data_IF_974461042601
#
_entry.id   IF_974461042601
#
_cell.length_a   1.000
_cell.length_b   1.000
_cell.length_c   1.000
_cell.angle_alpha   90.00
_cell.angle_beta   90.00
_cell.angle_gamma   90.00
#
_symmetry.space_group_name_H-M   'P 1'
#
loop_
_entity.id
_entity.type
_entity.pdbx_description
1 polymer ?
#
# COMPACT_ATOMS: atom_id res chain seq x y z
N UNK A 1 2.82 -24.87 -2.00
CA UNK A 1 1.91 -23.77 -1.96
C UNK A 1 1.47 -23.04 -2.08
N UNK A 2 0.37 -22.84 -2.01
CA UNK A 2 -0.21 -22.17 -3.04
C UNK A 2 -0.47 -20.73 -2.47
N UNK A 3 0.01 -19.52 -3.06
CA UNK A 3 0.19 -18.23 -2.66
C UNK A 3 -0.87 -17.35 -3.89
N UNK A 4 -0.93 -16.50 -2.83
CA UNK A 4 -1.86 -15.28 -4.17
C UNK A 4 -1.15 -13.99 -3.45
N UNK A 5 -1.27 -13.16 -4.77
CA UNK A 5 -0.48 -11.92 -4.97
C UNK A 5 -1.60 -10.83 -4.82
N UNK A 6 -2.87 -9.68 -4.07
CA UNK A 6 -3.52 -8.73 -4.00
C UNK A 6 -2.66 -7.77 -4.33
N UNK A 7 -2.72 -7.25 -5.61
CA UNK A 7 -1.86 -6.36 -6.31
C UNK A 7 -2.36 -5.36 -6.96
N UNK A 8 -1.82 -4.36 -7.54
CA UNK A 8 -2.32 -3.50 -8.76
C UNK A 8 -2.10 -4.52 -10.01
N UNK A 9 -2.91 -3.92 -11.09
CA UNK A 9 -3.15 -5.13 -12.09
C UNK A 9 -1.43 -5.17 -12.52
N UNK A 10 -1.22 -6.61 -13.16
CA UNK A 10 -0.39 -6.55 -13.69
C UNK A 10 0.71 -5.93 -15.14
N UNK A 11 -0.21 -5.97 -15.67
CA UNK A 11 0.02 -4.44 -17.00
C UNK A 11 0.90 -3.12 -16.11
N UNK A 12 0.79 -2.62 -15.20
CA UNK A 12 0.87 -1.85 -14.57
C UNK A 12 2.33 -1.37 -13.90
N UNK A 13 3.05 -2.77 -14.05
CA UNK A 13 4.20 -3.16 -12.82
C UNK A 13 5.00 -2.50 -13.79
N UNK A 14 6.24 -2.22 -13.26
CA UNK A 14 7.65 -2.25 -13.68
C UNK A 14 8.72 -2.95 -13.74
N UNK A 15 8.99 -3.74 -14.90
CA UNK A 15 9.55 -4.93 -14.23
C UNK A 15 11.27 -4.76 -13.80
N UNK A 16 11.81 -3.80 -14.54
CA UNK A 16 13.21 -3.44 -13.76
C UNK A 16 13.21 -3.21 -12.07
N UNK A 17 12.29 -2.54 -11.35
CA UNK A 17 12.19 -1.72 -10.17
C UNK A 17 10.98 -2.74 -9.53
N UNK A 18 10.02 -3.25 -9.85
CA UNK A 18 8.91 -3.68 -9.02
C UNK A 18 9.03 -4.77 -8.38
N UNK A 19 9.02 -4.57 -7.06
CA UNK A 19 9.08 -5.75 -5.80
C UNK A 19 8.17 -7.07 -5.60
N UNK A 20 7.32 -6.62 -6.03
CA UNK A 20 6.07 -7.65 -6.36
C UNK A 20 6.45 -8.66 -7.10
N UNK A 21 7.09 -8.43 -8.48
CA UNK A 21 7.27 -8.76 -9.76
C UNK A 21 8.60 -9.77 -9.13
N UNK A 22 9.08 -9.34 -8.07
CA UNK A 22 10.24 -10.21 -7.55
C UNK A 22 9.83 -11.03 -6.53
N UNK A 23 9.14 -10.83 -5.91
CA UNK A 23 8.21 -12.16 -5.12
C UNK A 23 7.46 -13.10 -5.76
N UNK A 24 6.42 -12.67 -6.77
CA UNK A 24 6.44 -13.59 -7.48
C UNK A 24 6.95 -14.10 -8.05
N UNK A 25 7.84 -14.25 -9.29
CA UNK A 25 9.30 -14.47 -9.73
C UNK A 25 9.89 -15.76 -9.04
N UNK A 26 10.20 -15.20 -7.51
CA UNK A 26 10.61 -16.39 -6.62
C UNK A 26 9.95 -17.17 -5.91
N UNK A 27 8.36 -16.88 -6.16
CA UNK A 27 7.46 -18.12 -5.39
C UNK A 27 7.89 -18.93 -7.04
N UNK A 28 7.50 -18.57 -7.91
CA UNK A 28 7.55 -19.43 -9.37
C UNK A 28 9.15 -20.30 -9.05
N UNK A 29 9.92 -19.92 -8.95
CA UNK A 29 11.08 -20.63 -9.12
C UNK A 29 11.29 -21.63 -8.09
N UNK A 30 10.70 -21.18 -6.74
CA UNK A 30 10.43 -22.63 -5.91
C UNK A 30 9.48 -23.43 -5.89
N UNK A 31 8.93 -23.62 -7.45
CA UNK A 31 7.92 -24.43 -7.33
C UNK A 31 6.09 -23.97 -7.24
N UNK A 32 5.57 -22.77 -6.34
CA UNK A 32 4.73 -22.48 -5.30
C UNK A 32 3.73 -22.19 -6.94
N UNK A 33 2.56 -22.78 -6.64
CA UNK A 33 1.29 -22.15 -7.72
C UNK A 33 0.66 -20.76 -7.11
N UNK A 34 1.42 -19.79 -8.09
CA UNK A 34 0.67 -18.31 -7.64
C UNK A 34 -0.31 -17.76 -8.59
N UNK A 35 -0.84 -17.22 -7.70
CA UNK A 35 -2.10 -16.71 -8.91
C UNK A 35 -1.88 -15.23 -7.72
N UNK A 36 -2.78 -14.24 -8.89
CA UNK A 36 -2.72 -12.90 -8.44
C UNK A 36 -3.71 -12.17 -9.24
N UNK A 37 -4.25 -11.11 -8.15
CA UNK A 37 -5.34 -10.69 -8.51
C UNK A 37 -5.46 -9.14 -7.92
N UNK A 38 -6.59 -8.22 -8.04
CA UNK A 38 -6.41 -6.77 -7.71
C UNK A 38 -7.14 -7.08 -6.36
N UNK A 39 -7.35 -5.61 -5.50
CA UNK A 39 -8.22 -5.41 -4.95
C UNK A 39 -10.26 -5.62 -5.13
N UNK A 40 -10.21 -4.92 -6.10
CA UNK A 40 -11.60 -4.76 -7.27
C UNK A 40 -12.11 -5.82 -7.59
N UNK A 41 -11.45 -6.82 -7.42
CA UNK A 41 -11.48 -8.55 -7.46
C UNK A 41 -11.89 -9.39 -6.81
N UNK A 42 -11.78 -8.60 -5.57
CA UNK A 42 -12.73 -9.36 -4.45
C UNK A 42 -13.90 -9.13 -4.00
N UNK A 43 -14.84 -10.47 -3.52
CA UNK A 43 -16.31 -10.81 -3.54
C UNK A 43 -16.80 -12.10 -2.32
N UNK A 44 -18.00 -11.71 -2.52
CA UNK A 44 -18.20 -12.45 -1.27
C UNK A 44 -19.93 -13.32 -2.25
N UNK A 45 -19.52 -15.01 -1.92
CA UNK A 45 -20.68 -15.70 -2.44
C UNK A 45 -20.89 -16.59 -1.61
N UNK A 46 -22.08 -16.85 -1.09
CA UNK A 46 -22.84 -17.64 -0.07
C UNK A 46 -21.86 -17.75 0.76
N UNK A 47 -21.49 -16.84 1.54
CA UNK A 47 -20.47 -16.51 2.79
C UNK A 47 -19.29 -17.12 2.61
N UNK A 48 -18.52 -16.93 1.07
CA UNK A 48 -17.33 -17.87 0.81
C UNK A 48 -16.70 -16.90 -0.05
N UNK A 49 -15.42 -16.08 0.68
CA UNK A 49 -14.48 -14.97 0.22
C UNK A 49 -13.95 -15.26 -0.79
N UNK A 50 -14.13 -14.80 -2.02
CA UNK A 50 -13.73 -15.36 -3.22
C UNK A 50 -12.82 -14.15 -4.18
N UNK A 51 -12.16 -14.64 -5.08
CA UNK A 51 -11.40 -13.81 -5.81
C UNK A 51 -11.51 -13.96 -7.21
N UNK A 52 -11.67 -13.35 -8.43
CA UNK A 52 -11.65 -13.49 -9.94
C UNK A 52 -9.55 -13.56 -10.11
N UNK A 53 -9.50 -14.31 -10.23
CA UNK A 53 -7.40 -14.76 -10.36
C UNK A 53 -7.10 -14.82 -11.39
N UNK A 54 -6.02 -14.30 -11.34
CA UNK A 54 -5.36 -15.15 -12.50
C UNK A 54 -4.07 -15.92 -12.01
N UNK A 55 -4.50 -17.53 -12.70
CA UNK A 55 -3.25 -18.56 -11.85
C UNK A 55 -2.44 -18.18 -12.96
N UNK A 56 -1.40 -18.16 -12.45
CA UNK A 56 0.27 -18.27 -13.55
C UNK A 56 0.33 -19.84 -13.86
N UNK A 57 0.05 -19.99 -14.66
CA UNK A 57 0.54 -21.29 -15.96
C UNK A 57 1.85 -22.02 -15.67
N UNK A 58 2.11 -22.93 -15.30
CA UNK A 58 3.25 -23.80 -14.74
C UNK A 58 4.12 -23.70 -15.87
N UNK A 59 5.06 -23.35 -15.78
CA UNK A 59 6.28 -23.03 -17.00
C UNK A 59 7.27 -24.40 -16.78
N UNK A 60 7.93 -25.20 -17.31
CA UNK A 60 8.40 -26.32 -17.64
C UNK A 60 9.71 -25.76 -17.25
N UNK A 61 10.22 -24.59 -17.42
CA UNK A 61 11.62 -23.78 -17.12
C UNK A 61 10.88 -21.92 -16.53
N UNK A 62 11.43 -22.35 -15.41
CA UNK A 62 11.00 -20.74 -14.97
C UNK A 62 12.08 -19.64 -15.73
N UNK A 63 11.83 -18.78 -16.44
CA UNK A 63 13.20 -17.47 -16.34
C UNK A 63 13.93 -17.10 -15.71
N UNK A 64 15.08 -16.70 -15.68
CA UNK A 64 16.08 -16.37 -14.52
C UNK A 64 16.22 -15.11 -14.05
N UNK A 65 15.65 -13.80 -14.92
CA UNK A 65 14.98 -12.85 -14.45
C UNK A 65 14.08 -12.42 -14.28
N UNK A 66 13.35 -11.60 -14.10
CA UNK A 66 11.88 -11.27 -13.30
C UNK A 66 11.89 -10.68 -14.73
N UNK A 67 12.57 -9.53 -15.35
CA UNK A 67 11.80 -8.86 -16.65
C UNK A 67 11.40 -9.96 -17.85
N UNK A 68 12.32 -11.20 -17.91
CA UNK A 68 12.31 -12.10 -18.82
C UNK A 68 10.79 -12.85 -18.17
N UNK A 69 10.56 -13.13 -17.06
CA UNK A 69 9.58 -13.65 -16.28
C UNK A 69 8.33 -13.10 -16.38
N UNK A 70 8.35 -11.52 -16.07
CA UNK A 70 7.12 -10.83 -17.07
C UNK A 70 6.79 -10.60 -17.89
N UNK A 71 7.73 -10.94 -19.34
CA UNK A 71 7.21 -10.66 -20.87
C UNK A 71 6.62 -12.25 -20.94
N UNK A 72 7.31 -13.49 -20.17
CA UNK A 72 6.61 -14.46 -20.70
C UNK A 72 5.27 -15.36 -19.59
N UNK A 73 5.62 -14.73 -18.52
CA UNK A 73 4.19 -15.11 -17.80
C UNK A 73 2.64 -15.29 -18.73
N UNK A 74 2.43 -16.60 -18.87
CA UNK A 74 1.02 -16.89 -19.12
C UNK A 74 0.18 -16.99 -17.72
N UNK A 75 -0.71 -16.80 -17.65
CA UNK A 75 -2.36 -16.67 -17.08
C UNK A 75 -3.31 -17.24 -17.47
N UNK A 76 -3.79 -18.08 -16.75
CA UNK A 76 -5.57 -18.68 -16.82
C UNK A 76 -6.22 -17.55 -15.35
N UNK A 77 -7.91 -17.19 -16.26
CA UNK A 77 -8.45 -16.56 -15.13
C UNK A 77 -9.51 -17.82 -14.60
N UNK A 78 -9.55 -17.92 -13.26
CA UNK A 78 -10.34 -18.00 -12.59
C UNK A 78 -11.07 -17.51 -11.32
N UNK A 79 -11.97 -18.14 -10.87
CA UNK A 79 -12.54 -17.97 -9.59
C UNK A 79 -12.31 -18.75 -8.60
N UNK A 80 -11.31 -18.28 -7.11
CA UNK A 80 -10.65 -18.85 -6.42
C UNK A 80 -11.30 -18.85 -5.27
N UNK A 81 -11.58 -19.37 -4.00
CA UNK A 81 -12.01 -19.26 -2.67
C UNK A 81 -10.54 -18.71 -2.33
N UNK A 82 -10.82 -17.45 -1.58
CA UNK A 82 -9.03 -17.29 -1.09
C UNK A 82 -8.79 -17.98 0.29
N UNK A 83 -9.94 -18.51 0.80
CA UNK A 83 -9.54 -19.90 1.75
C UNK A 83 -8.72 -20.96 1.72
N UNK A 84 -8.55 -21.02 0.16
CA UNK A 84 -7.78 -22.22 -0.48
C UNK A 84 -6.56 -22.11 -0.48
N UNK A 85 -6.16 -20.67 -0.31
CA UNK A 85 -4.74 -19.99 -0.37
C UNK A 85 -4.01 -20.34 0.68
N UNK A 86 -2.40 -21.05 0.74
CA UNK A 86 -1.38 -21.34 1.98
C UNK A 86 -1.43 -20.00 2.52
N UNK A 87 -1.19 -18.89 1.52
CA UNK A 87 -0.79 -17.48 2.28
C UNK A 87 -1.02 -16.22 1.12
N UNK A 88 -1.34 -15.62 1.71
CA UNK A 88 -1.76 -14.29 0.71
C UNK A 88 -0.91 -13.01 1.31
N UNK A 89 -0.66 -12.61 0.32
CA UNK A 89 0.40 -11.22 0.06
C UNK A 89 -0.53 -9.65 -0.44
N UNK A 90 -0.92 -9.31 1.06
CA UNK A 90 -1.32 -7.95 0.41
C UNK A 90 0.01 -7.03 -0.39
N UNK A 91 0.00 -6.48 -1.04
CA UNK A 91 1.03 -5.88 -2.35
C UNK A 91 0.55 -4.48 -2.95
N UNK A 92 -0.76 -4.28 -2.77
CA UNK A 92 -1.52 -3.27 -2.96
C UNK A 92 -0.62 -1.93 -2.03
N UNK A 93 -0.49 -0.60 -2.33
CA UNK A 93 -0.15 0.44 -1.45
C UNK A 93 -1.22 0.96 -0.61
N UNK A 94 -0.81 1.50 0.57
CA UNK A 94 -1.80 2.12 1.51
C UNK A 94 -2.09 3.78 1.07
N UNK A 95 -3.32 4.32 0.99
CA UNK A 95 -4.54 4.13 1.71
C UNK A 95 -4.92 2.63 1.00
N UNK A 96 -5.30 1.53 2.03
CA UNK A 96 -5.96 0.41 1.57
C UNK A 96 -7.75 0.75 2.23
N UNK A 97 -8.33 0.81 1.16
CA UNK A 97 -9.94 0.87 1.42
C UNK A 97 -10.21 -0.30 2.30
N UNK A 98 -10.93 -0.01 3.21
CA UNK A 98 -11.71 -0.25 4.05
C UNK A 98 -12.46 -1.85 4.11
N UNK A 99 -12.96 -1.86 2.98
CA UNK A 99 -13.70 -2.76 2.51
C UNK A 99 -12.84 -3.88 1.97
N UNK A 100 -11.61 -3.80 1.40
CA UNK A 100 -10.72 -4.43 1.36
C UNK A 100 -9.82 -5.32 2.11
N UNK A 101 -9.53 -4.21 3.92
CA UNK A 101 -9.14 -4.94 4.78
C UNK A 101 -10.42 -6.20 5.18
N UNK A 102 -11.39 -5.81 5.12
CA UNK A 102 -12.86 -6.60 5.21
C UNK A 102 -12.66 -7.76 5.22
N UNK A 103 -12.28 -7.76 3.42
CA UNK A 103 -12.41 -9.34 3.09
C UNK A 103 -11.15 -10.03 3.46
N UNK A 104 -10.20 -9.78 3.78
CA UNK A 104 -9.49 -9.94 4.36
C UNK A 104 -9.43 -10.33 5.88
N UNK A 105 -9.76 -9.00 6.72
CA UNK A 105 -10.29 -10.00 8.22
C UNK A 105 -11.00 -11.06 8.05
N UNK A 106 -12.29 -11.36 7.22
CA UNK A 106 -12.95 -12.85 6.83
C UNK A 106 -12.05 -14.05 6.71
N UNK A 107 -11.04 -14.02 6.41
CA UNK A 107 -10.55 -15.02 5.65
C UNK A 107 -9.18 -15.30 7.10
N UNK A 108 -8.62 -14.26 7.81
CA UNK A 108 -7.49 -14.93 8.52
C UNK A 108 -7.09 -14.97 9.76
N UNK A 109 -8.09 -15.77 9.57
CA UNK A 109 -8.17 -17.07 10.92
C UNK A 109 -7.46 -18.77 9.99
N UNK A 110 -8.08 -18.41 8.57
CA UNK A 110 -7.97 -19.48 7.72
C UNK A 110 -6.75 -19.67 7.27
N UNK A 111 -6.45 -18.40 6.43
CA UNK A 111 -4.83 -18.29 5.46
C UNK A 111 -3.67 -17.33 6.12
N UNK A 112 -2.65 -17.55 6.14
CA UNK A 112 -1.55 -16.31 6.68
C UNK A 112 -1.30 -15.48 5.31
N UNK A 113 -1.86 -14.31 5.96
CA UNK A 113 -1.82 -13.43 5.32
C UNK A 113 -0.76 -11.92 5.79
N UNK A 114 0.17 -11.81 5.04
CA UNK A 114 1.05 -10.81 5.09
C UNK A 114 1.03 -9.46 4.02
N UNK A 115 0.54 -8.46 5.04
CA UNK A 115 1.07 -8.40 6.67
C UNK A 115 -0.16 -8.34 7.13
N UNK A 116 -0.33 -8.87 8.49
CA UNK A 116 -0.94 -8.95 9.42
C UNK A 116 -2.06 -7.81 8.91
N UNK A 117 -3.21 -8.37 9.54
CA UNK A 117 -4.52 -7.18 8.85
C UNK A 117 -4.84 -6.19 10.00
N UNK A 118 -4.64 -6.60 11.04
CA UNK A 118 -5.17 -5.69 12.03
C UNK A 118 -3.46 -4.35 12.05
N UNK A 119 -2.55 -5.20 12.00
CA UNK A 119 -1.40 -4.41 11.69
C UNK A 119 -1.36 -3.02 10.14
N UNK A 120 -1.50 -3.80 9.28
CA UNK A 120 -2.31 -3.33 7.45
C UNK A 120 -3.42 -1.59 8.22
N UNK A 121 -4.54 -2.91 9.21
CA UNK A 121 -5.12 -1.34 9.85
C UNK A 121 -4.80 -0.22 10.08
N UNK A 122 -4.18 -0.46 11.26
CA UNK A 122 -3.78 0.54 11.97
C UNK A 122 -2.00 1.65 11.38
N UNK A 123 -1.71 0.83 10.34
CA UNK A 123 -0.40 1.28 9.60
C UNK A 123 -1.19 1.70 8.45
N UNK A 124 -2.90 2.08 8.06
CA UNK A 124 -2.35 1.81 6.20
C UNK A 124 -2.69 4.01 6.34
N UNK A 125 -2.10 4.58 6.96
CA UNK A 125 -1.15 5.61 6.86
C UNK A 125 -0.54 6.62 7.68
N UNK A 126 0.26 7.98 7.61
CA UNK A 126 1.60 8.22 8.82
C UNK A 126 1.39 8.59 9.67
N UNK A 127 -0.24 8.48 10.46
CA UNK A 127 -0.54 8.92 11.67
C UNK A 127 -0.38 7.80 12.98
N UNK A 128 -0.16 6.50 12.48
CA UNK A 128 0.49 5.74 13.15
C UNK A 128 2.01 5.56 13.66
N UNK A 129 2.95 5.74 12.58
CA UNK A 129 4.14 6.22 12.51
C UNK A 129 4.28 7.34 13.80
N UNK A 130 3.44 8.50 13.45
CA UNK A 130 3.28 9.76 13.94
C UNK A 130 3.15 9.81 15.61
N UNK A 131 2.42 8.70 15.99
CA UNK A 131 1.90 8.62 17.59
C UNK A 131 2.13 7.18 18.55
N UNK A 132 3.77 6.78 17.54
CA UNK A 132 4.51 6.14 18.16
C UNK A 132 5.33 6.57 19.67
N UNK A 133 5.17 6.06 20.09
CA UNK A 133 6.27 6.46 21.83
C UNK A 133 7.46 6.23 21.35
N UNK A 134 8.50 7.90 21.31
CA UNK A 134 9.58 7.39 21.08
C UNK A 134 10.69 8.27 22.49
N UNK A 135 10.47 7.92 23.48
CA UNK A 135 10.70 8.07 24.66
C UNK A 135 12.32 8.63 24.51
N UNK A 136 13.06 8.62 23.57
CA UNK A 136 14.54 9.04 23.34
C UNK A 136 15.26 10.06 22.27
N UNK A 137 13.30 10.48 21.30
CA UNK A 137 13.10 10.77 20.77
C UNK A 137 14.27 10.99 18.98
N UNK A 138 14.63 9.84 18.92
CA UNK A 138 15.65 9.59 18.32
C UNK A 138 15.55 8.70 17.13
N UNK A 139 14.32 7.85 17.03
CA UNK A 139 13.91 7.44 15.55
C UNK A 139 12.79 8.78 14.74
N UNK A 140 12.11 9.03 15.44
CA UNK A 140 11.11 9.72 14.92
C UNK A 140 11.05 11.51 14.99
N UNK A 141 11.43 12.01 13.61
CA UNK A 141 11.91 13.16 14.04
C UNK A 141 10.36 14.14 14.55
N UNK A 142 10.48 15.67 15.48
CA UNK A 142 9.41 16.31 15.70
C UNK A 142 8.60 16.72 14.78
N UNK A 143 7.06 15.72 15.12
CA UNK A 143 6.31 15.80 14.01
C UNK A 143 4.99 16.09 14.39
N UNK A 144 4.04 16.69 13.61
CA UNK A 144 2.94 17.62 13.69
C UNK A 144 2.13 16.81 13.01
N UNK A 145 0.46 16.41 13.45
CA UNK A 145 -0.65 15.88 12.97
C UNK A 145 -1.66 16.53 13.07
N UNK A 146 -2.51 17.03 12.18
CA UNK A 146 -3.75 17.81 12.61
C UNK A 146 -4.13 18.09 11.43
N UNK A 147 -5.87 17.90 11.16
CA UNK A 147 -6.47 18.63 10.09
C UNK A 147 -7.26 20.25 10.82
N UNK A 148 -6.93 21.03 11.74
CA UNK A 148 -7.04 22.51 12.72
C UNK A 148 -6.10 23.09 11.35
N UNK A 149 -6.63 24.14 10.46
CA UNK A 149 -5.90 24.76 9.22
C UNK A 149 -4.72 25.97 10.39
N UNK A 150 -5.55 26.70 11.46
CA UNK A 150 -5.28 27.45 12.21
C UNK A 150 -3.58 27.10 13.11
N UNK A 151 -3.81 25.60 13.44
CA UNK A 151 -3.12 25.24 14.60
C UNK A 151 -1.76 24.88 13.37
N UNK A 152 -2.49 24.31 12.26
CA UNK A 152 -0.81 23.72 11.67
C UNK A 152 -0.12 25.25 10.96
N UNK A 153 -1.11 26.16 11.00
CA UNK A 153 -0.46 27.93 10.43
C UNK A 153 0.18 28.04 11.56
N UNK A 154 0.10 27.86 12.65
CA UNK A 154 0.58 28.69 13.92
C UNK A 154 2.05 28.00 13.92
N UNK A 155 1.80 26.45 14.08
CA UNK A 155 3.36 25.09 14.14
C UNK A 155 3.98 25.85 12.77
N UNK A 156 3.63 26.18 11.44
CA UNK A 156 4.85 26.59 10.10
C UNK A 156 4.90 28.24 10.72
N UNK A 157 4.35 28.72 11.35
CA UNK A 157 4.79 30.32 11.29
C UNK A 157 5.98 30.40 12.78
N UNK A 158 5.94 29.54 13.87
CA UNK A 158 6.29 29.41 15.23
C UNK A 158 7.51 28.18 14.86
N UNK A 159 7.49 27.14 14.70
CA UNK A 159 8.52 26.90 14.26
C UNK A 159 9.95 27.21 13.91
N UNK A 160 10.97 26.69 14.79
CA UNK A 160 12.30 27.35 14.66
C UNK A 160 13.15 26.49 13.45
N UNK A 161 12.81 25.62 12.89
CA UNK A 161 13.55 24.87 11.99
C UNK A 161 13.67 25.48 10.74
N UNK A 162 15.00 25.92 10.00
CA UNK A 162 14.84 26.40 8.68
C UNK A 162 14.36 25.78 7.80
N UNK A 163 13.75 24.70 7.74
CA UNK A 163 13.01 23.40 6.72
C UNK A 163 12.19 22.68 7.61
N UNK A 164 11.21 22.72 7.17
CA UNK A 164 9.90 21.75 7.17
C UNK A 164 9.82 20.92 6.24
N UNK A 165 9.28 19.27 6.81
CA UNK A 165 8.45 18.65 5.64
C UNK A 165 7.17 18.84 5.46
N UNK A 166 6.13 19.18 4.41
CA UNK A 166 5.11 18.77 4.66
C UNK A 166 4.28 17.44 3.61
N UNK A 167 3.61 16.29 4.31
CA UNK A 167 3.21 15.53 3.85
C UNK A 167 1.56 15.61 3.81
N UNK A 168 0.83 14.57 2.89
CA UNK A 168 -0.73 14.33 2.86
C UNK A 168 0.05 13.05 3.89
N UNK A 169 -1.40 13.10 5.04
CA UNK A 169 -1.72 11.95 5.77
C UNK A 169 -1.77 10.55 4.46
N UNK A 170 -2.41 10.66 4.00
CA UNK A 170 -2.29 9.22 2.86
C UNK A 170 -1.36 9.45 1.37
N UNK A 171 -1.29 8.43 0.93
CA UNK A 171 -0.34 8.71 0.05
C UNK A 171 1.06 7.88 0.06
N UNK A 172 1.68 7.77 -0.63
CA UNK A 172 2.76 6.78 -0.91
C UNK A 172 3.86 7.27 -2.42
N UNK A 173 5.12 6.97 -2.22
CA UNK A 173 5.92 7.47 -3.21
C UNK A 173 6.39 8.85 -3.31
N UNK A 174 6.18 9.59 -1.84
CA UNK A 174 6.85 10.71 -2.25
C UNK A 174 5.80 11.89 -2.80
N UNK A 175 4.38 11.36 -3.42
CA UNK A 175 3.41 12.13 -3.85
C UNK A 175 2.87 12.98 -2.84
N UNK A 176 2.95 14.49 -3.23
CA UNK A 176 2.84 15.40 -2.37
C UNK A 176 3.36 16.24 -1.21
N UNK A 177 4.21 15.52 -1.83
CA UNK A 177 5.27 15.66 -0.29
C UNK A 177 6.18 17.10 -0.99
N UNK A 178 6.02 18.36 0.28
CA UNK A 178 6.43 19.58 0.15
C UNK A 178 7.51 20.12 1.37
N UNK A 179 8.53 20.24 1.03
CA UNK A 179 9.61 21.66 1.38
C UNK A 179 9.44 22.91 1.83
N UNK A 180 9.16 23.19 3.32
CA UNK A 180 8.77 24.00 3.49
C UNK A 180 10.25 25.30 3.94
N UNK A 181 10.74 26.10 3.53
CA UNK A 181 11.78 27.16 3.71
C UNK A 181 11.13 28.23 4.62
N UNK A 182 12.35 28.41 5.82
CA UNK A 182 11.20 29.65 6.44
C UNK A 182 11.04 31.40 5.78
N UNK A 183 11.81 31.26 4.36
CA UNK A 183 11.40 32.56 3.75
C UNK A 183 10.49 32.40 2.78
N UNK A 184 10.15 30.95 2.57
CA UNK A 184 9.00 30.55 1.53
C UNK A 184 7.78 30.50 2.23
N UNK A 185 7.58 31.16 3.31
CA UNK A 185 6.36 30.90 4.35
C UNK A 185 5.23 31.52 3.59
N UNK A 186 4.95 32.27 2.45
CA UNK A 186 4.22 33.47 2.63
C UNK A 186 2.76 32.56 1.59
N UNK A 187 2.94 31.61 1.46
CA UNK A 187 1.58 30.80 0.59
C UNK A 187 0.91 29.53 1.28
N UNK A 188 1.83 29.53 3.02
CA UNK A 188 0.99 28.78 3.72
C UNK A 188 0.18 28.43 3.40
N UNK A 189 -1.16 29.16 3.48
CA UNK A 189 -2.69 29.56 3.77
C UNK A 189 -3.06 28.71 2.34
N UNK A 190 -2.70 29.04 1.20
CA UNK A 190 -3.12 28.34 -0.29
C UNK A 190 -2.33 26.79 0.06
N UNK A 191 -1.62 26.74 0.70
CA UNK A 191 -0.80 25.13 0.57
C UNK A 191 -1.80 24.20 1.52
N UNK A 192 -2.19 25.14 2.77
CA UNK A 192 -2.97 24.08 3.64
C UNK A 192 -4.31 24.24 3.33
N UNK A 193 -4.86 24.75 2.51
CA UNK A 193 -6.28 25.11 2.05
C UNK A 193 -6.08 23.51 0.67
N UNK A 194 -5.34 23.72 0.10
CA UNK A 194 -5.25 22.18 -1.06
C UNK A 194 -4.98 20.78 -0.06
N UNK A 195 -4.51 20.95 0.75
CA UNK A 195 -3.89 19.60 1.58
C UNK A 195 -5.49 19.27 2.45
N UNK A 196 -6.25 20.59 3.09
CA UNK A 196 -7.21 20.25 3.95
C UNK A 196 -8.80 19.89 3.60
N UNK A 197 -8.77 20.63 2.44
CA UNK A 197 -10.04 20.98 1.90
C UNK A 197 -10.05 19.78 0.53
N UNK A 198 -9.31 19.37 0.40
CA UNK A 198 -9.49 18.59 -1.16
C UNK A 198 -9.80 19.59 -2.45
N UNK A 199 -8.89 20.81 -2.57
CA UNK A 199 -9.38 20.90 -3.91
C UNK A 199 -8.78 20.40 -4.91
N UNK A 200 -8.04 18.91 -5.17
CA UNK A 200 -7.86 18.00 -5.77
C UNK A 200 -8.38 16.50 -6.12
N UNK A 201 -9.56 16.57 -5.62
CA UNK A 201 -10.20 15.23 -6.19
C UNK A 201 -10.42 14.92 -4.97
N UNK A 202 -9.73 14.50 -4.06
CA UNK A 202 -10.03 13.37 -2.73
C UNK A 202 -10.00 14.36 -1.79
N UNK A 203 -10.63 14.20 -0.59
CA UNK A 203 -10.80 14.78 0.94
C UNK A 203 -9.55 14.09 1.33
N UNK A 204 -8.18 14.27 1.56
CA UNK A 204 -7.16 13.54 2.84
C UNK A 204 -7.54 13.83 3.82
#
# INVERSE_FOLDING_TARGET
>A
MNVCFIMYPWETLTPASDSTLRLIHESALRGHQVAITTAANLTIRDSVTMSFSRLLVKQAKVPKTPETFYKKAVFKEQMLPLAGFDVIFMRANPPLDNLVLNFLDSIKDEVFIVNDVEGLRKANNKLYTAAMDDAKGSIIPRTFVSKNKEYLKRVIEHEASDKMIMKPLNGFGGSGVIVLERGARSNVNSLLDFYITGKGGESN
#
